data_IF_547536211967
#
_entry.id   IF_547536211967
#
_cell.length_a   1.000
_cell.length_b   1.000
_cell.length_c   1.000
_cell.angle_alpha   90.00
_cell.angle_beta   90.00
_cell.angle_gamma   90.00
#
_symmetry.space_group_name_H-M   'P 1'
#
loop_
_entity.id
_entity.type
_entity.pdbx_description
1 polymer ?
#
# COMPACT_ATOMS: atom_id res chain seq x y z
N UNK A 1 15.40 57.92 8.53
CA UNK A 1 14.52 57.74 7.90
C UNK A 1 14.48 56.41 7.85
N UNK A 2 12.65 56.09 8.34
CA UNK A 2 12.08 54.47 8.68
C UNK A 2 11.42 54.21 7.39
N UNK A 3 11.80 53.46 6.60
CA UNK A 3 11.58 52.83 5.54
C UNK A 3 10.74 51.65 5.83
N UNK A 4 9.95 51.96 6.27
CA UNK A 4 8.82 50.67 6.65
C UNK A 4 7.74 51.00 6.54
N UNK A 5 6.65 50.07 5.51
CA UNK A 5 5.91 50.64 4.55
C UNK A 5 4.63 49.87 5.63
N UNK A 6 3.86 51.10 6.36
CA UNK A 6 2.43 50.78 6.92
C UNK A 6 1.83 50.36 5.78
N UNK A 7 1.18 49.20 5.60
CA UNK A 7 -0.12 48.92 4.75
C UNK A 7 -1.62 49.41 5.73
N UNK A 8 -1.93 50.44 5.43
CA UNK A 8 -3.45 51.00 6.21
C UNK A 8 -4.37 50.33 5.52
N UNK A 9 -4.31 50.82 4.29
CA UNK A 9 -5.43 50.20 3.02
C UNK A 9 -5.52 49.17 3.61
N UNK A 10 -6.72 48.46 3.79
CA UNK A 10 -7.07 47.30 3.55
C UNK A 10 -8.26 47.28 2.20
N UNK A 11 -7.88 46.97 1.37
CA UNK A 11 -8.58 46.55 -0.15
C UNK A 11 -9.02 45.42 0.04
N UNK A 12 -9.47 44.92 1.39
CA UNK A 12 -10.13 43.46 1.37
C UNK A 12 -11.26 43.25 0.58
N UNK A 13 -12.23 44.51 0.69
CA UNK A 13 -13.83 44.74 0.16
C UNK A 13 -13.73 44.79 -1.50
N UNK A 14 -12.63 45.16 -2.13
CA UNK A 14 -12.40 45.46 -3.56
C UNK A 14 -13.07 44.59 -4.07
N UNK A 15 -14.35 44.82 -5.16
CA UNK A 15 -14.99 43.81 -6.25
C UNK A 15 -13.89 43.54 -7.21
N UNK A 16 -13.38 42.32 -7.44
CA UNK A 16 -12.39 42.27 -8.78
C UNK A 16 -12.98 41.21 -9.87
N UNK A 17 -13.31 41.04 -10.43
CA UNK A 17 -13.22 40.40 -11.78
C UNK A 17 -12.04 39.00 -12.39
N UNK A 18 -11.92 38.10 -11.80
CA UNK A 18 -10.50 37.21 -11.94
C UNK A 18 -11.69 35.76 -12.43
N UNK A 19 -10.74 34.97 -13.30
CA UNK A 19 -11.32 33.87 -13.83
C UNK A 19 -10.12 32.80 -12.48
N UNK A 20 -11.30 31.85 -11.98
CA UNK A 20 -10.19 31.06 -11.34
C UNK A 20 -8.78 30.63 -11.77
N UNK A 21 -8.45 30.22 -13.34
CA UNK A 21 -7.49 30.37 -13.91
C UNK A 21 -6.79 31.19 -14.40
N UNK A 22 -6.97 32.29 -13.72
CA UNK A 22 -6.15 33.74 -14.08
C UNK A 22 -5.32 33.70 -12.35
N UNK A 23 -5.82 33.06 -11.52
CA UNK A 23 -5.59 32.87 -10.29
C UNK A 23 -4.69 32.35 -9.88
N UNK A 24 -4.03 31.24 -10.84
CA UNK A 24 -3.61 29.86 -10.11
C UNK A 24 -2.34 30.52 -11.17
N UNK A 25 -1.05 30.74 -10.92
CA UNK A 25 0.70 31.20 -11.41
C UNK A 25 0.97 29.62 -12.63
N UNK A 26 1.22 30.07 -13.82
CA UNK A 26 1.39 29.06 -14.86
C UNK A 26 2.24 28.12 -14.77
N UNK A 27 3.05 28.33 -13.47
CA UNK A 27 4.62 27.35 -12.92
C UNK A 27 3.39 26.21 -12.18
N UNK A 28 2.31 26.51 -11.56
CA UNK A 28 2.25 26.41 -10.30
C UNK A 28 2.48 24.53 -10.49
N UNK A 29 2.85 23.83 -9.61
CA UNK A 29 3.24 22.43 -9.60
C UNK A 29 1.70 21.78 -9.92
N UNK A 30 0.60 21.84 -9.39
CA UNK A 30 -0.87 21.47 -9.94
C UNK A 30 -1.07 21.67 -11.28
N UNK A 31 -0.55 22.89 -11.89
CA UNK A 31 -1.20 22.83 -13.18
C UNK A 31 0.49 21.93 -14.17
N UNK A 32 1.35 21.59 -13.65
CA UNK A 32 2.35 20.94 -14.34
C UNK A 32 1.71 19.36 -14.48
N UNK A 33 1.28 19.22 -12.95
CA UNK A 33 0.72 17.30 -12.95
C UNK A 33 -0.50 17.39 -13.73
N UNK A 34 -1.77 18.38 -13.64
CA UNK A 34 -2.66 18.78 -14.14
C UNK A 34 -2.91 18.21 -16.27
N UNK A 35 -1.74 18.75 -16.30
CA UNK A 35 -1.28 18.89 -17.84
C UNK A 35 -0.62 17.60 -18.27
N UNK A 36 0.38 16.49 -17.40
CA UNK A 36 0.91 15.71 -17.26
C UNK A 36 0.38 14.31 -17.32
N UNK A 37 -0.73 14.56 -16.49
CA UNK A 37 -2.21 13.78 -16.20
C UNK A 37 -3.37 13.52 -16.65
N UNK A 38 -3.72 12.57 -17.62
CA UNK A 38 -4.73 12.68 -18.25
C UNK A 38 -5.46 11.67 -17.22
N UNK A 39 -6.62 12.45 -16.16
CA UNK A 39 -7.27 11.90 -15.80
C UNK A 39 -8.16 10.90 -15.74
N UNK A 40 -8.53 11.04 -17.27
CA UNK A 40 -9.80 10.75 -17.65
C UNK A 40 -9.93 8.73 -17.37
N UNK A 41 -8.66 8.32 -17.74
CA UNK A 41 -8.81 6.71 -17.37
C UNK A 41 -9.43 6.30 -16.33
N UNK A 42 -9.34 7.44 -15.08
CA UNK A 42 -10.45 7.17 -14.02
C UNK A 42 -12.02 6.61 -13.92
N UNK A 43 -12.49 7.23 -14.81
CA UNK A 43 -14.05 7.37 -15.20
C UNK A 43 -13.61 6.00 -15.70
N UNK A 44 -12.88 5.19 -16.45
CA UNK A 44 -13.05 3.78 -16.87
C UNK A 44 -12.82 3.01 -16.13
N UNK A 45 -11.97 3.04 -15.22
CA UNK A 45 -11.64 2.26 -13.83
C UNK A 45 -13.15 2.13 -12.78
N UNK A 46 -13.57 2.22 -13.00
CA UNK A 46 -14.59 2.90 -11.93
C UNK A 46 -16.17 3.17 -12.10
N UNK A 47 -16.33 2.93 -13.67
CA UNK A 47 -17.55 3.18 -14.34
C UNK A 47 -18.69 1.97 -13.68
N UNK A 48 -18.17 0.34 -14.09
CA UNK A 48 -19.02 -0.73 -13.39
C UNK A 48 -19.05 -0.42 -11.82
N UNK A 49 -18.52 0.43 -10.67
CA UNK A 49 -19.03 0.32 -9.56
C UNK A 49 -19.91 1.78 -9.29
N UNK A 50 -20.67 2.01 -10.83
CA UNK A 50 -21.49 3.23 -10.74
C UNK A 50 -22.58 2.93 -11.01
N UNK A 51 -24.01 2.60 -10.56
CA UNK A 51 -25.75 2.74 -10.81
C UNK A 51 -25.87 3.66 -12.14
N UNK A 52 -25.92 3.41 -12.91
CA UNK A 52 -27.15 4.08 -13.98
C UNK A 52 -27.91 4.96 -14.02
N UNK A 53 -28.71 3.86 -13.05
CA UNK A 53 -30.04 4.69 -13.40
C UNK A 53 -31.00 4.59 -12.16
N UNK A 54 -30.41 4.91 -10.84
CA UNK A 54 -30.77 4.70 -9.62
C UNK A 54 -30.13 5.06 -8.30
N UNK A 55 -30.59 6.09 -7.68
CA UNK A 55 -29.87 6.84 -6.67
C UNK A 55 -29.85 8.35 -6.77
N UNK A 56 -28.97 9.66 -6.03
CA UNK A 56 -28.98 10.36 -5.69
C UNK A 56 -27.55 10.88 -6.68
N UNK A 57 -27.08 11.66 -7.69
CA UNK A 57 -25.93 11.74 -8.51
C UNK A 57 -24.50 11.96 -7.64
N UNK A 58 -23.79 11.03 -7.90
CA UNK A 58 -22.70 10.38 -7.14
C UNK A 58 -21.79 11.79 -7.53
N UNK A 59 -20.69 11.83 -6.66
CA UNK A 59 -19.43 12.84 -6.72
C UNK A 59 -18.46 12.40 -8.07
N UNK A 60 -17.80 13.52 -8.51
CA UNK A 60 -17.11 12.76 -9.47
C UNK A 60 -15.61 11.97 -9.00
N UNK A 61 -15.85 10.92 -9.69
CA UNK A 61 -15.01 10.24 -9.34
C UNK A 61 -13.54 10.74 -9.86
N UNK A 62 -12.99 11.30 -10.53
CA UNK A 62 -11.40 12.10 -10.41
C UNK A 62 -11.45 12.75 -9.42
N UNK A 63 -12.46 13.94 -9.39
CA UNK A 63 -12.34 14.44 -7.63
C UNK A 63 -11.85 13.91 -6.68
N UNK A 64 -12.59 12.30 -6.33
CA UNK A 64 -12.71 11.52 -5.23
C UNK A 64 -11.20 11.29 -5.26
N UNK A 65 -10.41 11.05 -5.93
CA UNK A 65 -9.20 10.17 -6.30
C UNK A 65 -8.07 11.76 -6.18
N UNK A 66 -8.45 13.04 -6.72
CA UNK A 66 -7.30 14.23 -6.56
C UNK A 66 -7.56 14.44 -5.21
N UNK A 67 -8.48 14.66 -4.60
CA UNK A 67 -8.19 14.55 -2.75
C UNK A 67 -7.41 14.16 -2.24
N UNK A 68 -7.52 12.92 -1.96
CA UNK A 68 -6.42 12.36 -1.53
C UNK A 68 -4.76 12.18 -1.74
N UNK A 69 -4.70 12.40 -3.65
CA UNK A 69 -3.72 12.83 -4.15
C UNK A 69 -3.31 14.09 -3.66
N UNK A 70 -3.98 15.60 -3.51
CA UNK A 70 -3.37 16.84 -2.98
C UNK A 70 -2.83 16.48 -1.53
N UNK A 71 -3.88 15.72 -0.63
CA UNK A 71 -3.10 15.17 0.66
C UNK A 71 -1.91 14.87 0.81
N UNK A 72 -1.51 13.67 0.10
CA UNK A 72 -0.02 12.85 0.29
C UNK A 72 1.05 13.93 -0.39
N UNK A 73 0.27 14.60 -1.48
CA UNK A 73 1.30 15.13 -2.55
C UNK A 73 1.67 16.58 -1.97
N UNK A 74 1.64 17.12 -0.67
CA UNK A 74 1.80 18.73 0.31
C UNK A 74 1.88 18.18 1.82
N UNK A 75 1.80 16.86 1.74
CA UNK A 75 2.34 16.23 3.11
C UNK A 75 1.19 16.58 4.01
N UNK A 76 -0.45 16.91 4.03
CA UNK A 76 -1.22 16.90 5.14
C UNK A 76 -1.77 16.50 5.68
N UNK A 77 -1.47 16.44 7.11
CA UNK A 77 -1.62 15.20 8.19
C UNK A 77 -3.20 14.65 8.15
N UNK A 78 -4.19 15.00 7.86
CA UNK A 78 -5.41 14.16 7.78
C UNK A 78 -6.63 14.65 6.85
N UNK A 79 -6.99 13.83 6.55
CA UNK A 79 -8.39 14.34 5.87
C UNK A 79 -9.44 15.44 5.72
N UNK A 80 -9.69 15.61 7.45
CA UNK A 80 -10.11 16.99 7.60
C UNK A 80 -9.29 18.21 7.46
N UNK A 81 -7.97 18.16 7.45
CA UNK A 81 -7.23 19.11 7.70
C UNK A 81 -7.24 19.81 6.07
N UNK A 82 -6.71 18.35 4.98
CA UNK A 82 -7.35 18.61 3.44
C UNK A 82 -8.10 19.32 2.97
N UNK A 83 -9.65 19.19 3.51
CA UNK A 83 -10.79 19.43 3.18
C UNK A 83 -10.38 20.65 3.65
N UNK A 84 -10.33 21.25 4.84
CA UNK A 84 -10.33 22.74 5.30
C UNK A 84 -9.03 23.49 4.34
N UNK A 85 -7.95 22.82 3.92
CA UNK A 85 -7.35 23.84 3.07
C UNK A 85 -7.53 24.20 1.73
N UNK A 86 -8.29 22.96 0.97
CA UNK A 86 -9.52 22.79 0.10
C UNK A 86 -10.40 23.76 0.08
N UNK A 87 -10.92 24.12 1.15
CA UNK A 87 -11.98 25.71 1.12
C UNK A 87 -11.40 26.91 0.92
N UNK A 88 -10.49 27.05 1.05
CA UNK A 88 -9.26 28.45 1.23
C UNK A 88 -8.53 28.06 -0.10
N UNK A 89 -7.92 27.44 -0.14
CA UNK A 89 -7.22 27.22 -1.15
C UNK A 89 -7.05 27.43 -2.55
N UNK A 90 -6.79 28.38 -3.62
CA UNK A 90 -7.90 28.80 -4.88
C UNK A 90 -7.03 27.95 -5.57
N UNK A 91 -5.88 27.35 -5.72
CA UNK A 91 -4.69 26.29 -6.57
C UNK A 91 -5.60 25.19 -6.23
N UNK A 92 -5.90 24.44 -5.34
CA UNK A 92 -6.83 23.27 -4.90
C UNK A 92 -7.97 23.27 -5.24
N UNK A 93 -8.73 24.16 -5.31
CA UNK A 93 -9.85 24.23 -6.11
C UNK A 93 -10.04 24.01 -7.59
N UNK A 94 -9.00 24.98 -8.09
CA UNK A 94 -8.95 24.70 -9.27
C UNK A 94 -8.66 23.49 -10.10
N UNK A 95 -7.03 22.42 -9.03
CA UNK A 95 -7.06 21.63 -9.47
C UNK A 95 -8.14 20.21 -9.66
N UNK A 96 -9.06 20.68 -8.51
CA UNK A 96 -10.36 19.87 -8.24
C UNK A 96 -10.99 19.99 -8.97
N UNK A 97 -11.83 21.42 -10.25
CA UNK A 97 -12.71 21.12 -10.56
C UNK A 97 -13.56 22.53 -9.73
N UNK A 98 -13.51 22.78 -8.75
CA UNK A 98 -14.07 23.38 -7.92
C UNK A 98 -14.33 24.90 -8.43
N UNK A 99 -15.74 25.92 -8.66
CA UNK A 99 -15.82 27.33 -8.35
C UNK A 99 -15.42 27.35 -7.02
N UNK A 100 -15.24 29.04 -6.85
CA UNK A 100 -14.76 29.53 -5.58
C UNK A 100 -16.39 29.45 -4.67
N UNK A 101 -17.42 29.44 -5.25
CA UNK A 101 -18.81 29.05 -4.51
C UNK A 101 -18.97 27.72 -4.00
N UNK A 102 -18.23 26.78 -5.16
CA UNK A 102 -18.87 25.33 -5.11
C UNK A 102 -18.32 24.76 -3.52
N UNK A 103 -18.89 23.98 -2.96
CA UNK A 103 -19.21 23.27 -1.46
C UNK A 103 -18.23 22.17 -2.11
N UNK A 104 -16.80 22.30 -0.65
CA UNK A 104 -16.23 21.18 -0.70
C UNK A 104 -16.52 20.32 -0.30
N UNK A 105 -16.62 18.63 -0.83
CA UNK A 105 -16.85 17.41 -0.11
C UNK A 105 -16.59 17.60 1.57
N UNK A 106 -17.11 16.74 2.46
CA UNK A 106 -17.34 16.41 3.73
C UNK A 106 -16.36 15.73 3.90
N UNK A 107 -15.17 15.45 5.11
CA UNK A 107 -13.91 14.91 5.03
C UNK A 107 -14.36 13.40 5.04
N UNK A 108 -15.73 13.07 5.24
CA UNK A 108 -15.85 11.43 5.67
C UNK A 108 -16.40 11.12 4.13
N UNK A 109 -16.53 11.86 3.31
CA UNK A 109 -17.06 11.28 1.66
C UNK A 109 -16.33 10.82 1.15
N UNK A 110 -14.82 10.81 1.28
CA UNK A 110 -13.70 9.77 0.69
C UNK A 110 -13.87 8.62 1.39
N UNK A 111 -13.87 8.54 2.51
CA UNK A 111 -13.42 7.34 3.22
C UNK A 111 -15.11 6.17 3.17
N UNK A 112 -16.48 6.83 2.87
CA UNK A 112 -17.43 6.07 2.99
C UNK A 112 -17.50 5.54 1.52
N UNK A 113 -16.95 6.60 0.30
CA UNK A 113 -16.84 5.75 -0.99
C UNK A 113 -16.01 4.86 -1.15
N UNK A 114 -14.84 4.68 -0.39
CA UNK A 114 -13.79 3.57 -0.10
C UNK A 114 -14.03 2.73 0.15
N UNK A 115 -14.56 2.63 1.44
CA UNK A 115 -15.46 1.27 1.68
C UNK A 115 -16.42 1.31 1.42
N UNK A 116 -17.04 1.28 0.19
CA UNK A 116 -18.69 0.89 -0.28
C UNK A 116 -17.96 0.62 -1.58
N UNK A 117 -16.95 1.03 -2.57
CA UNK A 117 -16.64 0.85 -4.08
C UNK A 117 -15.52 0.81 -4.37
N UNK A 118 -13.93 1.24 -3.44
CA UNK A 118 -12.84 1.45 -3.78
C UNK A 118 -12.38 0.10 -2.90
N UNK A 119 -12.86 -0.57 -2.36
CA UNK A 119 -12.66 -1.62 -0.79
C UNK A 119 -12.37 -3.00 -1.37
N UNK A 120 -11.19 -3.53 -1.31
CA UNK A 120 -11.23 -5.02 -1.86
C UNK A 120 -11.08 -4.79 -3.61
N UNK A 121 -10.43 -3.77 -4.38
CA UNK A 121 -10.21 -3.39 -5.44
C UNK A 121 -9.08 -3.30 -5.82
N UNK A 122 -8.55 -3.46 -6.92
CA UNK A 122 -7.29 -3.18 -7.72
C UNK A 122 -6.94 -1.98 -8.14
N UNK A 123 -8.05 -0.89 -8.02
CA UNK A 123 -8.32 0.28 -7.96
C UNK A 123 -6.62 1.54 -8.20
N UNK A 124 -6.36 1.29 -6.93
CA UNK A 124 -5.60 1.91 -6.79
C UNK A 124 -3.95 1.48 -7.30
N UNK A 125 -3.91 0.20 -7.50
CA UNK A 125 -2.70 -0.29 -8.44
C UNK A 125 -2.92 0.16 -9.47
N UNK A 126 -3.98 -0.33 -10.24
CA UNK A 126 -4.13 0.09 -11.89
C UNK A 126 -3.96 1.70 -12.05
N UNK A 127 -4.35 2.74 -10.73
CA UNK A 127 -3.83 4.22 -11.00
C UNK A 127 -2.29 4.42 -11.44
N UNK A 128 -1.58 3.69 -9.97
CA UNK A 128 -0.45 3.60 -10.15
C UNK A 128 0.58 2.94 -11.27
N UNK A 129 -0.14 1.84 -12.06
CA UNK A 129 0.19 1.44 -13.11
C UNK A 129 0.09 2.10 -14.47
N UNK A 130 -0.94 2.90 -14.23
CA UNK A 130 -1.34 4.02 -15.54
C UNK A 130 -0.30 4.97 -15.49
N UNK A 131 0.13 5.63 -14.26
CA UNK A 131 0.99 6.65 -13.93
C UNK A 131 2.24 6.36 -14.46
N UNK A 132 2.86 5.17 -14.39
CA UNK A 132 3.94 4.51 -14.28
C UNK A 132 4.52 4.24 -15.65
N UNK A 133 3.04 3.82 -16.30
CA UNK A 133 3.85 3.56 -18.24
C UNK A 133 3.45 4.92 -18.35
N UNK A 134 3.21 5.98 -18.10
CA UNK A 134 3.22 7.51 -18.53
C UNK A 134 4.87 8.14 -18.57
N UNK A 135 5.36 7.63 -17.18
CA UNK A 135 6.51 7.78 -16.97
C UNK A 135 7.68 7.25 -17.83
N UNK A 136 7.18 5.93 -18.57
CA UNK A 136 7.89 4.91 -18.70
C UNK A 136 8.57 5.60 -20.52
N UNK A 137 7.06 6.12 -20.78
CA UNK A 137 6.49 6.67 -22.32
C UNK A 137 7.82 7.99 -22.16
N UNK A 138 8.06 8.89 -21.31
CA UNK A 138 8.68 9.61 -21.27
C UNK A 138 10.37 9.48 -20.92
N UNK A 139 10.54 8.11 -20.78
CA UNK A 139 11.59 7.71 -20.62
C UNK A 139 12.41 8.14 -18.90
N UNK A 140 11.84 8.34 -18.23
CA UNK A 140 11.95 8.93 -16.88
C UNK A 140 12.66 8.10 -15.99
N UNK A 141 12.42 6.77 -16.39
CA UNK A 141 12.54 5.05 -15.66
C UNK A 141 13.73 4.63 -16.15
N UNK A 142 14.95 3.92 -15.70
CA UNK A 142 15.65 3.20 -15.64
C UNK A 142 14.98 1.60 -15.09
N UNK A 143 14.93 0.39 -16.16
CA UNK A 143 14.58 -0.76 -15.51
C UNK A 143 15.47 -1.90 -15.23
N UNK A 144 16.95 -1.77 -15.95
CA UNK A 144 18.09 -2.44 -15.98
C UNK A 144 18.53 -2.89 -14.61
N UNK A 145 18.46 -1.66 -13.52
CA UNK A 145 18.78 -2.33 -12.14
C UNK A 145 17.62 -1.94 -11.14
N UNK A 146 17.34 -2.79 -10.91
CA UNK A 146 15.94 -2.64 -9.62
C UNK A 146 16.59 -2.56 -8.06
N UNK A 147 16.49 -1.68 -7.77
CA UNK A 147 16.84 -1.80 -6.01
C UNK A 147 15.75 -2.35 -5.34
N UNK A 148 15.48 -3.51 -4.28
CA UNK A 148 14.45 -3.89 -3.25
C UNK A 148 14.53 -3.65 -2.11
N UNK A 149 13.42 -3.27 -1.15
CA UNK A 149 13.61 -2.73 0.71
C UNK A 149 12.38 -2.66 1.19
N UNK A 150 12.55 -3.31 2.30
CA UNK A 150 11.40 -3.42 3.13
C UNK A 150 11.55 -2.29 4.41
N UNK A 151 10.66 -1.46 4.44
CA UNK A 151 10.37 -0.36 5.49
C UNK A 151 9.37 -1.04 6.52
N UNK A 152 9.27 -0.80 7.89
CA UNK A 152 8.52 -1.17 8.33
C UNK A 152 7.19 0.00 9.07
N UNK A 153 5.97 0.17 8.68
CA UNK A 153 5.14 1.33 8.99
C UNK A 153 4.48 0.32 10.18
N UNK A 154 4.34 1.22 11.26
CA UNK A 154 3.56 1.67 12.50
C UNK A 154 1.86 1.34 12.02
N UNK A 155 1.42 0.29 12.74
CA UNK A 155 -0.16 0.50 12.09
C UNK A 155 -1.17 1.08 13.11
N UNK A 156 -2.07 1.59 12.64
CA UNK A 156 -3.04 2.24 13.52
C UNK A 156 -3.52 1.18 14.87
N UNK A 157 -3.19 0.40 15.08
CA UNK A 157 -3.61 -0.60 16.39
C UNK A 157 -2.97 -0.52 17.73
N UNK A 158 -4.22 -0.80 18.45
CA UNK A 158 -4.01 -0.65 20.05
C UNK A 158 -3.30 -1.95 20.44
N UNK A 159 -1.94 -1.68 21.05
CA UNK A 159 -1.03 -2.40 21.56
C UNK A 159 -1.74 -3.67 22.89
N UNK A 160 -2.98 -2.83 23.60
CA UNK A 160 -3.15 -3.15 24.81
C UNK A 160 -4.72 -4.50 23.92
N UNK A 161 -5.15 -4.20 23.17
CA UNK A 161 -5.59 -5.19 22.61
C UNK A 161 -5.80 -5.91 21.45
N UNK A 162 -5.16 -7.09 21.81
CA UNK A 162 -4.67 -7.72 21.29
C UNK A 162 -5.14 -9.61 21.72
N UNK A 163 -5.47 -10.38 20.95
CA UNK A 163 -5.87 -12.07 20.83
C UNK A 163 -4.14 -13.28 20.88
N UNK A 164 -4.42 -13.69 21.67
CA UNK A 164 -3.21 -14.66 20.93
C UNK A 164 -3.75 -15.63 20.37
N UNK A 165 -2.97 -15.52 19.01
CA UNK A 165 -3.93 -17.15 17.74
C UNK A 165 -2.98 -18.07 18.00
N UNK A 166 -3.20 -19.60 18.36
CA UNK A 166 -2.58 -20.56 17.79
C UNK A 166 -1.68 -20.69 16.68
N UNK A 167 -0.55 -20.81 16.45
CA UNK A 167 -0.11 -20.98 15.23
C UNK A 167 -0.02 -22.25 14.71
N UNK A 168 -0.90 -23.39 15.46
CA UNK A 168 -1.16 -24.63 14.65
C UNK A 168 -1.06 -25.09 13.25
N UNK A 169 -2.04 -24.20 12.82
CA UNK A 169 -2.42 -24.50 10.99
C UNK A 169 -1.17 -24.16 9.97
N UNK A 170 -0.69 -22.99 10.10
CA UNK A 170 0.87 -22.82 9.65
C UNK A 170 1.97 -23.30 9.60
N UNK A 171 2.45 -23.82 10.83
CA UNK A 171 3.37 -24.64 11.30
C UNK A 171 3.03 -26.08 10.71
N UNK A 172 2.13 -26.84 10.66
CA UNK A 172 2.00 -27.93 9.66
C UNK A 172 1.63 -27.98 8.59
N UNK A 173 1.11 -26.71 7.26
CA UNK A 173 1.31 -27.03 6.39
C UNK A 173 2.64 -26.79 6.10
N UNK A 174 3.81 -25.96 6.69
CA UNK A 174 5.45 -25.56 6.44
C UNK A 174 6.20 -26.75 6.79
N UNK A 175 5.95 -27.77 8.01
CA UNK A 175 6.13 -28.96 7.93
C UNK A 175 6.24 -30.52 6.14
N UNK A 176 4.56 -29.70 6.52
CA UNK A 176 4.20 -31.00 5.37
C UNK A 176 5.10 -30.11 3.89
N UNK A 177 4.74 -28.90 3.28
CA UNK A 177 5.80 -28.28 1.93
C UNK A 177 7.19 -28.82 2.34
N UNK A 178 8.51 -28.86 3.62
CA UNK A 178 9.48 -28.73 3.89
C UNK A 178 9.51 -30.48 3.53
N UNK A 179 8.95 -31.05 4.11
CA UNK A 179 9.04 -32.51 4.06
C UNK A 179 8.94 -33.51 2.24
N UNK A 180 8.00 -32.72 1.60
CA UNK A 180 7.77 -32.83 0.43
C UNK A 180 9.11 -32.48 -0.07
N UNK A 181 9.30 -31.14 -0.20
CA UNK A 181 10.72 -30.46 -1.04
C UNK A 181 11.58 -31.68 -0.23
N UNK A 182 12.32 -32.00 0.49
CA UNK A 182 13.19 -32.90 1.04
C UNK A 182 13.36 -33.66 0.41
N UNK A 183 11.81 -34.70 0.29
CA UNK A 183 11.99 -36.05 -0.33
C UNK A 183 11.78 -35.97 -1.46
N UNK A 184 11.89 -34.98 -2.52
CA UNK A 184 11.61 -34.77 -3.64
C UNK A 184 13.05 -34.31 -4.36
N UNK A 185 14.23 -33.71 -3.10
CA UNK A 185 15.54 -34.02 -3.73
C UNK A 185 16.34 -35.00 -3.02
N UNK A 186 15.84 -35.69 -2.21
CA UNK A 186 16.19 -37.27 -1.97
C UNK A 186 16.07 -38.22 -3.10
N UNK A 187 14.57 -38.13 -3.74
CA UNK A 187 14.50 -38.86 -4.75
C UNK A 187 15.35 -38.37 -5.95
N UNK A 188 15.85 -37.11 -5.87
CA UNK A 188 16.51 -36.58 -7.18
C UNK A 188 17.99 -37.54 -6.81
N UNK A 189 18.65 -37.76 -5.71
CA UNK A 189 19.52 -38.26 -5.33
C UNK A 189 19.56 -39.42 -5.30
N UNK A 190 18.59 -40.36 -5.71
CA UNK A 190 18.74 -42.00 -5.43
C UNK A 190 18.34 -42.39 -3.98
N UNK A 191 17.82 -41.31 -3.04
CA UNK A 191 17.72 -41.87 -1.53
C UNK A 191 16.23 -41.78 -1.38
N UNK A 192 16.18 -43.08 -0.39
CA UNK A 192 14.54 -43.45 -0.08
C UNK A 192 13.62 -42.30 0.65
N UNK A 193 12.36 -41.65 0.85
CA UNK A 193 12.12 -40.95 1.29
C UNK A 193 11.95 -41.00 2.88
N UNK A 194 11.97 -39.89 3.67
CA UNK A 194 11.94 -39.77 4.99
C UNK A 194 10.26 -40.52 5.55
N UNK A 195 10.59 -41.27 6.59
CA UNK A 195 9.51 -41.94 6.65
C UNK A 195 8.96 -40.86 7.77
N UNK A 196 7.29 -40.63 7.43
CA UNK A 196 6.39 -39.64 8.35
C UNK A 196 6.25 -40.41 9.75
N UNK A 197 6.86 -39.45 10.46
CA UNK A 197 6.79 -39.41 12.22
C UNK A 197 5.44 -39.22 12.40
N UNK A 198 4.62 -38.58 12.19
CA UNK A 198 3.27 -37.76 12.22
C UNK A 198 2.04 -38.50 11.55
N UNK A 199 2.15 -39.80 11.38
CA UNK A 199 0.82 -40.82 11.29
C UNK A 199 -0.16 -40.85 12.48
N UNK A 200 -0.84 -39.79 13.40
CA UNK A 200 -1.42 -39.72 14.58
C UNK A 200 -2.42 -38.54 13.65
N UNK A 201 -3.81 -39.37 13.08
CA UNK A 201 -4.84 -38.34 12.82
C UNK A 201 -5.02 -37.07 12.42
N UNK A 202 -5.49 -36.86 11.27
CA UNK A 202 -5.68 -35.64 10.11
C UNK A 202 -6.55 -34.74 11.53
N UNK A 203 -6.50 -33.32 11.07
CA UNK A 203 -6.93 -32.48 11.80
C UNK A 203 -8.10 -32.07 10.66
N UNK A 204 -9.39 -32.43 11.64
CA UNK A 204 -10.66 -32.08 10.91
C UNK A 204 -10.74 -30.40 10.96
N UNK A 205 -11.35 -30.05 9.57
CA UNK A 205 -11.49 -28.84 9.27
C UNK A 205 -12.21 -28.09 10.69
N UNK A 206 -12.16 -27.08 10.59
CA UNK A 206 -12.80 -25.92 11.29
C UNK A 206 -14.21 -25.62 10.99
N UNK A 207 -15.15 -26.53 11.64
CA UNK A 207 -16.57 -25.66 11.40
C UNK A 207 -16.42 -24.18 11.66
N UNK A 208 -16.88 -23.41 10.67
CA UNK A 208 -17.49 -22.35 11.48
C UNK A 208 -18.93 -21.87 12.04
N UNK A 209 -18.67 -21.77 13.78
CA UNK A 209 -19.68 -21.42 14.50
C UNK A 209 -19.30 -20.41 15.14
N UNK A 210 -19.93 -19.29 15.01
CA UNK A 210 -20.31 -18.21 16.08
C UNK A 210 -20.68 -18.39 17.29
N UNK A 211 -19.91 -18.77 18.23
CA UNK A 211 -20.13 -18.57 19.73
C UNK A 211 -19.31 -17.60 20.62
N UNK A 212 -19.95 -16.15 20.34
CA UNK A 212 -19.69 -15.90 21.61
C UNK A 212 -19.56 -16.32 22.99
N UNK A 213 -18.42 -16.68 23.63
CA UNK A 213 -18.58 -16.79 25.06
C UNK A 213 -17.31 -17.22 25.38
N UNK A 214 -16.62 -16.03 26.78
CA UNK A 214 -15.19 -16.59 27.19
C UNK A 214 -15.11 -17.65 27.99
N UNK A 215 -14.06 -18.49 27.25
CA UNK A 215 -13.43 -19.75 27.89
C UNK A 215 -11.74 -19.88 27.91
N UNK A 216 -11.19 -19.10 28.91
CA UNK A 216 -9.91 -19.32 28.92
C UNK A 216 -9.23 -20.50 29.19
N UNK A 217 -9.50 -21.43 27.77
CA UNK A 217 -8.66 -22.59 27.53
C UNK A 217 -7.49 -22.44 28.24
N UNK A 218 -6.66 -23.24 28.69
CA UNK A 218 -5.28 -23.16 29.21
C UNK A 218 -4.84 -23.51 27.72
N UNK A 219 -3.98 -23.06 27.14
CA UNK A 219 -3.10 -23.49 26.11
C UNK A 219 -2.12 -24.04 26.80
N UNK A 220 -1.60 -25.16 26.50
CA UNK A 220 -0.03 -25.89 26.54
C UNK A 220 1.01 -25.12 26.22
N UNK A 221 1.91 -24.85 27.16
CA UNK A 221 3.22 -24.20 26.86
C UNK A 221 4.11 -24.16 25.80
N UNK A 222 3.62 -25.49 25.08
CA UNK A 222 4.57 -25.76 24.10
C UNK A 222 4.02 -25.30 22.93
N UNK A 223 2.75 -24.70 22.84
CA UNK A 223 2.25 -24.28 21.33
C UNK A 223 2.64 -22.55 21.01
N UNK A 224 3.34 -22.31 19.95
CA UNK A 224 4.09 -21.02 19.78
C UNK A 224 2.34 -20.22 19.39
N UNK A 225 2.42 -19.05 19.95
CA UNK A 225 1.20 -18.48 20.15
C UNK A 225 1.98 -17.05 19.43
N UNK A 226 0.78 -16.96 18.25
CA UNK A 226 0.96 -15.59 17.33
C UNK A 226 0.14 -14.47 18.53
N UNK A 227 0.82 -13.13 18.41
CA UNK A 227 0.02 -12.21 19.01
C UNK A 227 -0.97 -11.29 17.40
N UNK A 228 -1.98 -11.42 17.69
CA UNK A 228 -2.89 -10.32 16.56
C UNK A 228 -3.74 -9.29 17.45
N UNK A 229 -3.64 -8.35 16.55
CA UNK A 229 -4.32 -7.00 16.99
C UNK A 229 -6.18 -7.21 16.64
N UNK A 230 -6.87 -6.86 17.70
CA UNK A 230 -8.43 -6.43 17.29
C UNK A 230 -9.01 -5.82 16.66
N UNK A 231 -8.17 -4.43 16.74
CA UNK A 231 -8.55 -3.69 15.77
C UNK A 231 -8.16 -3.28 14.63
N UNK A 232 -6.64 -3.96 14.67
CA UNK A 232 -6.42 -3.75 12.77
C UNK A 232 -5.73 -5.56 12.67
N UNK A 233 -6.24 -6.24 12.35
CA UNK A 233 -5.96 -7.86 12.58
C UNK A 233 -5.21 -8.19 11.35
N UNK A 234 -4.76 -7.29 10.05
CA UNK A 234 -3.70 -7.82 9.20
C UNK A 234 -2.39 -7.22 9.94
N UNK A 235 -2.41 -6.49 10.49
CA UNK A 235 -1.06 -5.55 11.34
C UNK A 235 0.01 -6.65 11.63
N UNK A 236 0.75 -7.14 11.80
CA UNK A 236 1.99 -8.01 12.49
C UNK A 236 2.67 -8.21 13.40
N UNK A 237 2.89 -8.50 14.40
CA UNK A 237 3.38 -7.91 15.87
C UNK A 237 4.96 -7.96 15.64
N UNK A 238 5.62 -6.97 14.86
CA UNK A 238 7.43 -6.22 14.80
C UNK A 238 7.73 -5.99 16.05
N UNK A 239 8.91 -6.32 16.36
CA UNK A 239 9.62 -6.06 17.21
C UNK A 239 10.70 -4.59 16.38
N UNK A 240 10.57 -3.79 17.08
CA UNK A 240 11.40 -2.23 16.06
C UNK A 240 12.42 -1.79 17.92
N UNK A 241 14.14 -2.15 17.44
CA UNK A 241 15.06 -2.23 18.25
C UNK A 241 14.87 -2.94 19.55
N UNK A 242 15.64 -2.72 20.75
CA UNK A 242 15.78 -4.03 21.56
C UNK A 242 14.86 -4.16 22.66
N UNK A 243 13.66 -3.39 22.77
CA UNK A 243 13.18 -3.09 23.51
C UNK A 243 11.44 -2.53 23.31
N UNK A 244 11.14 -2.61 22.19
CA UNK A 244 10.16 -2.11 21.77
C UNK A 244 9.16 -2.65 20.54
N UNK A 245 8.16 -3.36 21.29
CA UNK A 245 7.00 -3.94 20.44
C UNK A 245 6.10 -3.15 19.82
N UNK A 246 5.59 -3.02 18.43
CA UNK A 246 4.55 -2.92 17.82
C UNK A 246 3.82 -3.36 16.70
N UNK A 247 2.46 -2.94 16.64
CA UNK A 247 1.78 -3.78 15.47
C UNK A 247 2.51 -2.83 13.97
N UNK A 248 2.46 -3.42 12.84
CA UNK A 248 2.95 -2.92 11.89
C UNK A 248 3.04 -3.80 10.51
N UNK A 249 3.13 -2.99 9.34
CA UNK A 249 2.83 -3.59 8.18
C UNK A 249 4.80 -3.03 7.99
N UNK A 250 4.96 -4.43 6.81
CA UNK A 250 5.82 -4.26 6.34
C UNK A 250 5.69 -3.83 4.85
N UNK A 251 6.39 -2.61 3.98
CA UNK A 251 6.20 -2.38 3.33
C UNK A 251 7.57 -2.55 2.56
N UNK A 252 7.53 -3.43 1.08
CA UNK A 252 8.47 -3.07 0.47
C UNK A 252 8.31 -2.72 -1.13
N UNK A 253 9.21 -1.91 -1.25
CA UNK A 253 9.37 -1.53 -2.46
C UNK A 253 10.05 -1.71 -3.68
N UNK A 254 10.00 -1.33 -4.90
CA UNK A 254 11.09 -1.68 -5.56
C UNK A 254 11.43 -0.57 -6.79
N UNK A 255 12.47 0.25 -6.69
CA UNK A 255 12.87 1.19 -7.16
C UNK A 255 14.26 1.02 -8.03
N UNK A 256 13.73 1.90 -8.89
CA UNK A 256 15.25 2.19 -10.12
C UNK A 256 16.47 2.90 -9.37
N UNK A 257 17.22 3.09 -9.94
CA UNK A 257 18.86 4.04 -9.55
C UNK A 257 18.14 5.33 -9.18
N UNK A 258 17.28 6.47 -9.75
CA UNK A 258 17.27 7.62 -9.38
C UNK A 258 16.03 8.03 -8.45
N UNK A 259 15.30 6.17 -7.87
CA UNK A 259 14.60 6.51 -6.64
C UNK A 259 13.12 6.32 -7.31
N UNK A 260 12.43 6.06 -8.46
CA UNK A 260 11.23 6.01 -8.90
C UNK A 260 10.73 4.54 -8.67
N UNK A 261 9.76 4.25 -8.16
CA UNK A 261 9.08 3.50 -7.58
C UNK A 261 8.44 2.73 -8.58
N UNK A 262 8.57 1.07 -8.80
CA UNK A 262 8.51 0.54 -9.84
C UNK A 262 7.15 -0.34 -9.49
N UNK A 263 7.43 -0.79 -8.01
CA UNK A 263 6.00 -1.62 -7.45
C UNK A 263 6.59 -1.52 -5.77
N UNK A 264 5.60 -1.92 -5.64
CA UNK A 264 5.28 -2.18 -3.82
C UNK A 264 4.13 -3.31 -3.73
N UNK A 265 4.63 -3.97 -2.49
CA UNK A 265 4.27 -5.04 -1.97
C UNK A 265 3.62 -4.34 -0.12
N UNK A 266 2.37 -4.76 0.57
CA UNK A 266 2.11 -4.71 1.87
C UNK A 266 2.03 -5.88 2.31
N UNK A 267 2.79 -6.08 3.45
CA UNK A 267 2.74 -7.38 4.25
C UNK A 267 2.34 -7.11 5.77
N UNK A 268 2.20 -8.90 6.49
CA UNK A 268 1.93 -8.14 8.15
C UNK A 268 3.38 -7.89 8.95
N UNK A 269 3.64 -6.94 9.51
CA UNK A 269 5.51 -6.36 9.82
C UNK A 269 5.86 -7.94 10.38
N UNK A 270 5.44 -8.96 10.84
CA UNK A 270 6.18 -10.11 11.60
C UNK A 270 6.80 -10.86 10.11
N UNK A 271 6.58 -10.65 9.33
CA UNK A 271 6.54 -11.67 8.13
C UNK A 271 8.26 -11.49 7.82
N UNK A 272 8.76 -12.05 7.08
CA UNK A 272 10.56 -12.03 6.86
C UNK A 272 10.61 -12.03 5.18
N UNK A 273 11.04 -11.07 5.19
CA UNK A 273 11.39 -10.30 3.55
C UNK A 273 11.86 -11.38 3.00
N UNK A 274 12.68 -12.25 3.33
CA UNK A 274 12.55 -13.68 2.41
C UNK A 274 11.32 -14.23 1.64
N UNK A 275 10.69 -14.51 2.38
CA UNK A 275 9.14 -14.71 2.14
C UNK A 275 8.27 -13.59 1.34
N UNK A 276 8.31 -12.51 1.46
CA UNK A 276 7.28 -11.41 0.77
C UNK A 276 8.22 -11.03 -0.54
N UNK A 277 9.30 -11.62 -0.43
CA UNK A 277 10.18 -10.82 -2.14
C UNK A 277 9.59 -11.62 -3.16
N UNK A 278 8.90 -12.44 -3.27
CA UNK A 278 8.06 -13.16 -4.45
C UNK A 278 6.88 -12.67 -5.12
N UNK A 279 6.26 -11.97 -4.04
CA UNK A 279 5.12 -10.58 -4.49
C UNK A 279 5.53 -9.58 -5.00
N UNK A 280 6.48 -9.14 -4.25
CA UNK A 280 7.32 -8.01 -5.29
C UNK A 280 8.01 -8.05 -6.19
N UNK A 281 8.57 -9.12 -6.30
CA UNK A 281 9.04 -9.49 -7.97
C UNK A 281 8.45 -9.91 -9.24
N UNK A 282 7.15 -10.47 -8.79
CA UNK A 282 6.25 -10.83 -9.70
C UNK A 282 5.28 -9.47 -10.42
N UNK A 283 6.00 -7.84 -9.61
CA UNK A 283 5.30 -6.93 -10.09
C UNK A 283 6.27 -6.33 -11.01
N UNK A 284 7.82 -6.50 -10.74
CA UNK A 284 8.62 -6.35 -11.20
C UNK A 284 9.50 -6.68 -11.88
N UNK A 285 8.92 -8.26 -12.61
CA UNK A 285 9.76 -8.98 -13.34
C UNK A 285 9.16 -9.14 -14.58
N UNK A 286 7.86 -8.05 -14.99
CA UNK A 286 7.34 -8.04 -16.48
C UNK A 286 8.29 -6.41 -16.81
N UNK A 287 9.26 -6.10 -16.06
CA UNK A 287 10.60 -4.75 -16.39
C UNK A 287 12.01 -5.74 -17.32
N UNK A 288 12.06 -6.72 -16.94
CA UNK A 288 12.79 -7.50 -17.49
C UNK A 288 14.31 -7.20 -17.08
N UNK A 289 14.60 -6.48 -15.73
CA UNK A 289 15.53 -6.11 -15.17
C UNK A 289 17.04 -7.01 -15.97
N UNK A 290 18.24 -6.48 -15.83
CA UNK A 290 19.49 -7.01 -15.97
C UNK A 290 19.81 -7.44 -14.21
N UNK A 291 19.45 -6.46 -13.33
CA UNK A 291 20.24 -6.80 -12.10
C UNK A 291 18.83 -6.59 -10.86
N UNK A 292 19.02 -7.34 -10.06
CA UNK A 292 18.29 -6.92 -8.72
C UNK A 292 18.78 -7.18 -7.47
N UNK A 293 19.23 -5.70 -6.89
CA UNK A 293 19.40 -5.43 -5.77
C UNK A 293 18.81 -5.47 -4.61
N UNK A 294 19.34 -6.05 -3.34
CA UNK A 294 18.55 -5.98 -2.78
C UNK A 294 19.45 -6.56 -0.93
N UNK A 295 18.76 -6.16 0.34
CA UNK A 295 19.71 -5.94 1.53
C UNK A 295 19.62 -7.72 1.81
N UNK A 296 20.79 -8.11 2.98
CA UNK A 296 20.91 -9.13 3.30
C UNK A 296 19.79 -10.17 3.76
N UNK A 297 19.07 -9.20 4.02
CA UNK A 297 17.20 -10.44 4.61
C UNK A 297 16.66 -11.00 3.62
N UNK A 298 16.90 -10.45 2.25
CA UNK A 298 16.68 -11.43 1.19
C UNK A 298 18.02 -12.54 0.46
N UNK A 299 18.78 -12.41 1.19
CA UNK A 299 20.03 -13.34 0.87
C UNK A 299 19.29 -14.50 1.19
N UNK A 300 19.09 -15.90 0.04
CA UNK A 300 18.74 -17.08 -0.03
C UNK A 300 18.78 -17.48 -1.29
N UNK A 301 19.39 -18.94 -1.00
CA UNK A 301 19.56 -19.96 -2.36
C UNK A 301 18.20 -19.71 -2.85
N UNK A 302 16.82 -19.77 -2.18
CA UNK A 302 15.61 -19.65 -3.00
C UNK A 302 15.61 -18.74 -4.50
N UNK A 303 15.89 -17.51 -3.90
CA UNK A 303 15.81 -16.44 -4.44
C UNK A 303 16.78 -16.05 -5.22
N UNK A 304 18.16 -16.89 -5.01
CA UNK A 304 18.96 -16.14 -5.78
C UNK A 304 18.89 -17.59 -7.27
N UNK A 305 18.81 -18.53 -6.84
CA UNK A 305 18.22 -19.35 -7.57
C UNK A 305 16.83 -19.53 -8.74
N UNK A 306 16.25 -18.49 -8.55
CA UNK A 306 15.04 -17.77 -9.13
C UNK A 306 15.40 -16.92 -9.75
N UNK A 307 15.67 -15.97 -9.85
CA UNK A 307 16.54 -14.78 -10.18
C UNK A 307 17.89 -15.02 -11.35
N UNK A 308 18.77 -16.25 -11.18
CA UNK A 308 19.40 -16.59 -11.93
C UNK A 308 18.88 -17.58 -12.94
N UNK A 309 17.84 -18.36 -12.63
CA UNK A 309 16.90 -18.95 -13.53
C UNK A 309 16.37 -18.22 -14.87
N UNK A 310 15.84 -17.25 -14.15
CA UNK A 310 15.17 -15.73 -15.00
C UNK A 310 16.25 -14.85 -15.56
N UNK A 311 17.63 -15.11 -15.74
CA UNK A 311 18.68 -14.42 -16.28
C UNK A 311 18.95 -13.11 -15.40
N UNK A 312 18.99 -12.98 -14.12
CA UNK A 312 18.60 -11.77 -13.54
C UNK A 312 20.04 -11.86 -12.50
N UNK A 313 20.60 -10.78 -12.38
CA UNK A 313 21.68 -11.22 -11.64
C UNK A 313 21.28 -10.62 -10.39
N UNK A 314 21.30 -11.36 -9.24
CA UNK A 314 21.50 -10.98 -7.67
C UNK A 314 22.43 -10.65 -7.17
N UNK A 315 22.16 -9.09 -6.59
CA UNK A 315 23.68 -8.97 -5.98
C UNK A 315 22.46 -8.22 -4.49
N UNK A 316 23.09 -8.76 -3.41
CA UNK A 316 22.88 -9.09 -1.53
C UNK A 316 23.88 -8.59 -1.02
#
# INVERSE_FOLDING_TARGET
>A
FFMMTKNADKKREQMMMFSMDSMVPQDHMLRLIDKAINWNFIYDLVEDKYCQNNGRPSMDPVMLIKIPFIQYLYGIKSMRQTIREIEVNVAYRWFLGLDMLDPVPHFSTFGKNYSRRFKDTDLFEQIFSKILEECMKYKLINTDEIFVDATHVKACANSKKMRKRVAHEQALWYEDELQKEINEDRQAHGKKPLKDKNKKNPPTPPTSRNDQHNELEQIPDDIKTKKSSITDPESGWFRKGEHKHVFAYAVETACDEHGWVLGYSVHPGNEHDSRTFQTIYEKVKSFEPEMIVADAGYKTPAIARQLLKDRIEPLF
#
